data_IF_958308814025
#
_entry.id   IF_958308814025
#
_cell.length_a   1.000
_cell.length_b   1.000
_cell.length_c   1.000
_cell.angle_alpha   90.00
_cell.angle_beta   90.00
_cell.angle_gamma   90.00
#
_symmetry.space_group_name_H-M   'P 1'
#
loop_
_entity.id
_entity.type
_entity.pdbx_description
1 polymer ?
#
# COMPACT_ATOMS: atom_id res chain seq x y z
N UNK A 1 12.89 34.86 12.73
CA UNK A 1 11.78 34.16 12.71
C UNK A 1 11.40 32.51 11.85
N UNK A 2 12.77 31.94 11.70
CA UNK A 2 13.09 30.34 11.46
C UNK A 2 12.61 29.56 12.34
N UNK A 3 13.03 29.73 13.57
CA UNK A 3 13.21 29.01 15.04
C UNK A 3 11.52 28.86 15.31
N UNK A 4 11.42 29.24 15.49
CA UNK A 4 9.77 29.24 15.80
C UNK A 4 8.58 27.98 14.95
N UNK A 5 9.21 27.80 13.78
CA UNK A 5 8.04 26.75 13.08
C UNK A 5 8.54 25.07 13.63
N UNK A 6 9.49 24.90 14.83
CA UNK A 6 9.85 23.88 14.86
C UNK A 6 9.14 23.32 15.89
N UNK A 7 8.38 23.86 16.59
CA UNK A 7 7.54 23.32 17.82
C UNK A 7 6.03 23.44 17.91
N UNK A 8 5.42 23.41 16.77
CA UNK A 8 3.98 22.42 16.10
C UNK A 8 4.30 21.68 16.42
N UNK A 9 3.99 20.68 17.33
CA UNK A 9 3.50 19.68 17.63
C UNK A 9 2.53 19.51 17.01
N UNK A 10 2.66 18.45 16.15
CA UNK A 10 1.07 17.90 14.96
C UNK A 10 0.78 16.65 16.24
N UNK A 11 -0.82 17.21 16.58
CA UNK A 11 -1.50 16.52 17.22
C UNK A 11 -2.83 15.86 16.69
N UNK A 12 -3.10 15.23 17.17
CA UNK A 12 -4.22 14.18 16.68
C UNK A 12 -5.48 13.54 17.81
N UNK A 13 -6.55 13.88 18.11
CA UNK A 13 -7.49 13.14 18.77
C UNK A 13 -7.49 11.73 19.23
N UNK A 14 -7.66 11.34 20.21
CA UNK A 14 -7.75 9.82 20.44
C UNK A 14 -8.80 9.37 20.77
N UNK A 15 -9.58 8.67 20.07
CA UNK A 15 -11.17 8.50 20.62
C UNK A 15 -11.36 7.02 20.90
N UNK A 16 -12.36 6.57 21.66
CA UNK A 16 -12.91 5.21 21.90
C UNK A 16 -13.62 4.37 21.17
N UNK A 17 -13.51 3.12 20.83
CA UNK A 17 -14.64 1.87 20.34
C UNK A 17 -15.84 1.99 21.04
N UNK A 18 -15.72 1.87 22.42
CA UNK A 18 -16.57 1.65 23.29
C UNK A 18 -18.17 2.18 23.50
N UNK A 19 -18.42 3.44 22.82
CA UNK A 19 -19.28 3.84 22.88
C UNK A 19 -19.93 4.72 20.96
N UNK A 20 -21.29 4.54 20.75
CA UNK A 20 -21.40 4.99 19.43
C UNK A 20 -20.89 6.72 19.10
N UNK A 21 -21.21 7.32 19.84
CA UNK A 21 -20.92 8.67 20.04
C UNK A 21 -18.99 8.76 19.85
N UNK A 22 -18.59 9.65 19.72
CA UNK A 22 -17.34 10.21 19.52
C UNK A 22 -16.69 10.23 21.02
N UNK A 23 -15.97 9.59 21.75
CA UNK A 23 -15.42 10.24 23.31
C UNK A 23 -14.00 10.49 22.85
N UNK A 24 -13.46 11.39 23.51
CA UNK A 24 -12.28 11.72 23.57
C UNK A 24 -11.07 11.51 24.23
N UNK A 25 -10.36 10.43 24.69
CA UNK A 25 -9.69 9.71 25.63
C UNK A 25 -8.52 10.42 26.14
N UNK A 26 -8.05 11.42 24.91
CA UNK A 26 -6.52 11.42 24.78
C UNK A 26 -6.30 12.45 24.19
N UNK A 27 -5.04 12.86 23.65
CA UNK A 27 -4.26 13.25 22.56
C UNK A 27 -2.60 12.56 22.40
N UNK A 28 -2.54 12.39 21.33
CA UNK A 28 -1.16 11.94 20.83
C UNK A 28 -0.45 12.79 19.54
N UNK A 29 0.80 12.77 19.83
CA UNK A 29 1.89 13.34 19.36
C UNK A 29 2.25 12.65 18.12
N UNK A 30 2.15 13.13 16.98
CA UNK A 30 2.19 12.68 15.48
C UNK A 30 3.56 13.04 14.95
N UNK A 31 4.48 12.67 14.26
CA UNK A 31 5.44 12.70 13.99
C UNK A 31 5.81 13.56 12.67
N UNK A 32 5.93 14.76 12.48
CA UNK A 32 6.27 15.49 11.10
C UNK A 32 6.44 15.10 9.92
N UNK A 33 7.78 14.36 9.98
CA UNK A 33 8.24 13.68 8.84
C UNK A 33 7.15 12.42 8.08
N UNK A 34 6.29 11.54 9.17
CA UNK A 34 5.80 10.72 8.49
C UNK A 34 3.79 11.65 8.08
N UNK A 35 3.93 12.27 8.61
CA UNK A 35 2.41 12.85 8.69
C UNK A 35 2.27 14.76 8.19
N UNK A 36 3.32 15.00 7.81
CA UNK A 36 3.22 16.88 7.31
C UNK A 36 4.46 16.76 6.09
N UNK A 37 4.16 15.65 5.29
CA UNK A 37 5.05 15.40 4.26
C UNK A 37 4.62 16.44 3.09
N UNK A 38 5.21 16.80 2.25
CA UNK A 38 4.34 17.36 0.91
C UNK A 38 4.03 16.28 -0.45
N UNK A 39 2.78 16.69 -0.23
CA UNK A 39 2.24 15.58 -1.35
C UNK A 39 2.30 15.24 -2.99
N UNK A 40 3.30 14.05 -2.65
CA UNK A 40 3.80 13.65 -4.38
C UNK A 40 2.99 12.82 -4.75
N UNK A 41 1.71 13.08 -5.51
CA UNK A 41 0.84 12.49 -6.27
C UNK A 41 1.58 11.83 -7.40
N UNK A 42 2.04 11.63 -8.15
CA UNK A 42 3.29 11.56 -9.46
C UNK A 42 3.52 10.14 -8.79
N UNK A 43 4.29 10.11 -7.18
CA UNK A 43 4.93 9.09 -6.96
C UNK A 43 3.91 8.07 -6.18
N UNK A 44 3.20 8.49 -5.87
CA UNK A 44 1.51 8.00 -5.28
C UNK A 44 1.23 7.39 -6.36
N UNK A 45 0.81 7.73 -7.32
CA UNK A 45 0.51 6.98 -8.77
C UNK A 45 0.70 6.07 -9.16
N UNK A 46 1.82 6.41 -9.19
CA UNK A 46 2.70 5.23 -10.02
C UNK A 46 2.65 3.48 -8.98
N UNK A 47 2.57 3.90 -7.77
CA UNK A 47 2.89 3.10 -6.41
C UNK A 47 1.07 1.94 -7.06
N UNK A 48 0.44 2.88 -6.56
CA UNK A 48 -0.98 2.79 -6.94
C UNK A 48 -0.79 1.69 -8.05
N UNK A 49 -0.64 2.13 -9.05
CA UNK A 49 -0.74 1.37 -10.99
C UNK A 49 0.30 0.01 -10.60
N UNK A 50 1.38 0.27 -9.80
CA UNK A 50 2.29 -0.97 -9.62
C UNK A 50 1.37 -1.66 -8.80
N UNK A 51 0.65 -1.19 -7.68
CA UNK A 51 0.43 -2.55 -6.69
C UNK A 51 -1.07 -3.11 -7.68
N UNK A 52 -1.75 -2.55 -8.43
CA UNK A 52 -3.06 -2.94 -9.36
C UNK A 52 -2.33 -4.33 -9.97
N UNK A 53 -1.51 -3.93 -10.71
CA UNK A 53 -0.59 -4.76 -12.05
C UNK A 53 -0.29 -5.91 -11.38
N UNK A 54 0.05 -6.09 -10.51
CA UNK A 54 0.87 -7.45 -9.74
C UNK A 54 -0.29 -8.30 -9.17
N UNK A 55 -1.68 -7.74 -8.88
CA UNK A 55 -2.99 -8.76 -8.66
C UNK A 55 -3.66 -8.56 -9.77
N UNK A 56 -3.14 -8.34 -11.14
CA UNK A 56 -4.00 -8.65 -12.26
C UNK A 56 -3.77 -9.80 -12.92
N UNK A 57 -4.06 -10.95 -12.87
CA UNK A 57 -3.79 -12.01 -13.33
C UNK A 57 -4.59 -12.05 -14.92
N UNK A 58 -4.62 -12.37 -15.99
CA UNK A 58 -5.53 -12.23 -17.20
C UNK A 58 -5.25 -14.15 -17.34
N UNK A 59 -6.39 -15.02 -17.17
CA UNK A 59 -6.65 -16.59 -17.05
C UNK A 59 -6.98 -16.64 -18.50
N UNK A 60 -7.62 -15.92 -19.41
CA UNK A 60 -8.41 -15.69 -20.39
C UNK A 60 -7.31 -16.53 -21.67
N UNK A 61 -7.90 -17.34 -22.37
CA UNK A 61 -7.03 -17.46 -23.66
C UNK A 61 -7.67 -17.81 -24.99
N UNK A 62 -7.46 -16.97 -25.88
CA UNK A 62 -8.40 -16.69 -27.49
C UNK A 62 -7.72 -17.68 -28.25
N UNK A 63 -7.78 -18.20 -28.68
CA UNK A 63 -8.22 -19.35 -29.90
C UNK A 63 -7.33 -18.83 -30.94
N UNK A 64 -5.99 -19.62 -31.40
CA UNK A 64 -5.03 -18.46 -33.03
C UNK A 64 -5.85 -19.43 -33.84
N UNK A 65 -5.96 -19.16 -34.79
CA UNK A 65 -5.79 -20.28 -36.40
C UNK A 65 -5.78 -21.49 -36.30
N UNK A 66 -4.78 -21.96 -35.66
CA UNK A 66 -3.96 -23.03 -35.64
C UNK A 66 -4.59 -23.73 -34.79
N UNK A 67 -5.43 -23.72 -33.53
CA UNK A 67 -6.01 -23.95 -32.44
C UNK A 67 -7.82 -24.26 -32.88
N UNK A 68 -8.02 -23.88 -33.55
CA UNK A 68 -9.61 -23.56 -34.01
C UNK A 68 -9.48 -25.18 -34.76
N UNK A 69 -10.92 -26.02 -34.58
CA UNK A 69 -11.21 -26.49 -34.86
C UNK A 69 -11.74 -26.76 -36.52
N UNK A 70 -11.53 -27.39 -37.70
CA UNK A 70 -11.45 -27.59 -39.17
C UNK A 70 -10.75 -26.44 -40.00
N UNK A 71 -11.65 -26.72 -40.89
CA UNK A 71 -10.43 -25.20 -42.01
C UNK A 71 -9.36 -26.16 -42.61
N UNK A 72 -9.01 -27.12 -43.02
CA UNK A 72 -7.88 -27.12 -43.25
C UNK A 72 -7.42 -27.42 -44.84
N UNK A 73 -8.79 -27.10 -45.32
CA UNK A 73 -8.72 -26.88 -46.93
C UNK A 73 -9.56 -25.76 -47.40
N UNK A 74 -8.39 -25.29 -48.45
CA UNK A 74 -8.26 -23.74 -49.09
C UNK A 74 -10.00 -23.78 -49.77
N UNK A 75 -10.82 -22.80 -49.17
CA UNK A 75 -12.18 -22.21 -49.36
C UNK A 75 -12.52 -22.29 -50.89
N UNK A 76 -11.64 -21.78 -51.43
CA UNK A 76 -11.69 -21.59 -53.06
C UNK A 76 -10.25 -21.35 -53.93
N UNK A 77 -10.56 -21.66 -55.38
CA UNK A 77 -9.41 -21.34 -55.97
C UNK A 77 -8.45 -19.75 -55.86
N UNK A 78 -7.00 -19.96 -55.93
CA UNK A 78 -6.47 -18.63 -55.81
C UNK A 78 -6.37 -17.53 -56.98
N UNK A 79 -7.20 -17.98 -58.02
CA UNK A 79 -7.50 -17.02 -59.40
C UNK A 79 -8.95 -17.58 -59.87
N UNK A 80 -9.67 -16.82 -60.56
CA UNK A 80 -10.95 -17.19 -61.71
C UNK A 80 -11.91 -17.03 -60.56
N UNK A 81 -12.24 -16.97 -59.90
CA UNK A 81 -12.97 -16.63 -58.34
C UNK A 81 -13.68 -15.24 -58.16
N UNK A 82 -12.79 -14.41 -58.57
CA UNK A 82 -13.37 -12.71 -58.56
C UNK A 82 -13.67 -12.13 -57.26
N UNK A 83 -12.71 -13.34 -55.86
CA UNK A 83 -13.32 -13.14 -54.51
C UNK A 83 -11.70 -12.84 -53.95
N UNK A 84 -12.20 -12.37 -52.99
CA UNK A 84 -10.47 -12.41 -52.37
C UNK A 84 -9.63 -13.33 -52.03
N UNK A 85 -8.23 -13.53 -52.30
CA UNK A 85 -7.51 -14.54 -51.66
C UNK A 85 -7.92 -14.88 -50.25
N UNK A 86 -7.85 -16.19 -50.12
CA UNK A 86 -7.86 -17.25 -48.59
C UNK A 86 -7.51 -18.31 -48.53
N UNK A 87 -6.31 -18.68 -47.65
CA UNK A 87 -6.13 -19.70 -47.72
C UNK A 87 -6.90 -20.53 -46.44
N UNK A 88 -7.82 -19.93 -45.51
CA UNK A 88 -8.34 -21.15 -44.35
C UNK A 88 -9.44 -19.85 -44.23
N UNK A 89 -10.72 -20.65 -44.25
CA UNK A 89 -11.94 -20.10 -43.38
C UNK A 89 -11.51 -19.96 -41.70
N UNK A 90 -10.47 -19.95 -40.76
CA UNK A 90 -10.15 -20.14 -39.76
C UNK A 90 -9.50 -19.00 -39.15
N UNK A 91 -9.24 -18.12 -40.59
CA UNK A 91 -8.31 -16.54 -40.37
C UNK A 91 -9.38 -15.94 -39.42
N UNK A 92 -8.96 -14.85 -39.14
CA UNK A 92 -9.65 -13.71 -38.52
C UNK A 92 -10.31 -12.87 -38.73
N UNK A 93 -10.51 -12.70 -40.39
CA UNK A 93 -11.41 -12.19 -41.63
C UNK A 93 -12.74 -12.98 -41.47
N UNK A 94 -12.69 -14.59 -41.06
CA UNK A 94 -14.00 -15.09 -41.50
C UNK A 94 -14.68 -14.99 -39.97
N UNK A 95 -15.80 -14.89 -39.51
CA UNK A 95 -17.03 -15.08 -38.63
C UNK A 95 -16.66 -16.61 -38.36
N UNK A 96 -16.19 -16.79 -36.80
CA UNK A 96 -16.09 -17.85 -36.25
C UNK A 96 -14.45 -17.94 -36.41
N UNK A 97 -13.51 -17.41 -37.19
CA UNK A 97 -12.34 -17.57 -37.51
C UNK A 97 -11.50 -17.11 -36.29
N UNK A 98 -10.23 -17.84 -35.97
CA UNK A 98 -9.24 -17.55 -34.72
C UNK A 98 -8.58 -15.93 -34.93
N UNK A 99 -8.77 -15.95 -33.32
CA UNK A 99 -7.97 -14.56 -33.34
C UNK A 99 -6.39 -14.33 -33.58
N UNK A 100 -5.45 -13.35 -34.24
CA UNK A 100 -4.34 -13.18 -34.73
C UNK A 100 -3.38 -12.75 -33.87
N UNK A 101 -3.55 -12.14 -32.80
CA UNK A 101 -3.06 -10.92 -31.28
C UNK A 101 -3.52 -10.79 -30.61
N UNK A 102 -4.66 -12.45 -30.00
CA UNK A 102 -5.24 -12.76 -28.74
C UNK A 102 -4.49 -13.23 -27.36
N UNK A 103 -4.97 -12.76 -26.74
CA UNK A 103 -4.89 -13.25 -25.15
C UNK A 103 -4.02 -14.65 -25.05
N UNK A 104 -3.19 -15.03 -24.80
CA UNK A 104 -2.81 -16.04 -24.71
C UNK A 104 -2.30 -17.04 -23.34
N UNK A 105 -3.00 -16.96 -22.48
CA UNK A 105 -3.27 -18.08 -21.66
C UNK A 105 -3.02 -17.24 -20.41
N UNK A 106 -2.53 -17.78 -18.86
CA UNK A 106 -2.19 -17.09 -18.05
C UNK A 106 -1.26 -15.86 -18.25
N UNK A 107 -1.31 -14.69 -18.12
CA UNK A 107 -0.71 -13.74 -18.13
C UNK A 107 -0.79 -12.66 -17.13
N UNK A 108 0.46 -12.61 -16.42
CA UNK A 108 0.65 -12.11 -15.47
C UNK A 108 1.31 -10.72 -15.75
N UNK A 109 0.98 -9.41 -15.27
CA UNK A 109 1.05 -8.15 -15.67
C UNK A 109 2.19 -7.26 -14.51
N UNK A 110 2.84 -8.18 -13.95
CA UNK A 110 3.20 -7.57 -12.83
C UNK A 110 4.89 -7.22 -13.42
N UNK A 111 5.45 -5.99 -12.51
CA UNK A 111 6.95 -5.67 -13.74
C UNK A 111 7.58 -5.51 -12.42
N UNK A 112 9.06 -5.77 -12.10
CA UNK A 112 9.91 -5.39 -11.15
C UNK A 112 9.94 -3.94 -11.68
N UNK A 113 10.12 -2.81 -10.44
CA UNK A 113 10.20 -1.42 -10.17
C UNK A 113 11.56 -1.01 -10.73
N UNK A 114 11.76 -0.20 -11.64
CA UNK A 114 13.10 0.05 -12.09
C UNK A 114 14.41 0.10 -10.76
N UNK A 115 15.92 -0.40 -11.43
CA UNK A 115 16.47 -0.42 -10.24
C UNK A 115 17.04 0.78 -9.83
N UNK A 116 16.83 2.33 -10.21
CA UNK A 116 16.91 3.58 -9.86
C UNK A 116 15.58 3.42 -8.81
N UNK A 117 14.76 3.48 -9.05
CA UNK A 117 13.34 3.82 -7.96
C UNK A 117 13.60 2.43 -6.85
N UNK A 118 14.11 1.48 -7.20
CA UNK A 118 14.21 0.52 -6.00
C UNK A 118 15.41 0.42 -5.25
N UNK A 119 16.47 1.32 -6.10
CA UNK A 119 17.87 1.43 -4.81
C UNK A 119 17.13 2.84 -3.67
N UNK A 120 16.44 3.87 -4.06
CA UNK A 120 15.63 4.23 -3.74
C UNK A 120 14.02 3.98 -3.20
N UNK A 121 13.83 2.20 -2.91
CA UNK A 121 13.02 1.49 -3.16
C UNK A 121 12.17 1.53 -1.92
N UNK A 122 12.79 1.31 -1.17
CA UNK A 122 12.63 1.49 0.23
C UNK A 122 12.17 2.91 0.40
N UNK A 123 12.63 3.41 0.46
CA UNK A 123 12.01 5.19 0.61
C UNK A 123 11.06 5.10 -0.36
N UNK A 124 10.99 4.76 -2.00
CA UNK A 124 10.03 5.22 -2.37
C UNK A 124 8.80 4.62 -2.05
N UNK A 125 8.72 3.01 -1.29
CA UNK A 125 7.65 3.15 -1.04
C UNK A 125 7.23 3.99 0.78
N UNK A 126 8.29 3.95 1.14
CA UNK A 126 8.14 5.06 2.51
C UNK A 126 7.45 6.41 2.19
N UNK A 127 8.15 7.05 1.48
CA UNK A 127 7.58 8.29 0.78
C UNK A 127 6.13 8.27 0.48
N UNK A 128 5.71 7.20 -0.52
CA UNK A 128 4.05 6.89 -0.79
C UNK A 128 3.21 6.74 0.57
N UNK A 129 3.84 6.07 1.17
CA UNK A 129 3.07 5.68 2.58
C UNK A 129 2.89 6.87 3.45
N UNK A 130 3.93 7.42 3.81
CA UNK A 130 4.03 8.94 4.52
C UNK A 130 3.13 10.13 3.82
N UNK A 131 3.27 10.04 2.45
CA UNK A 131 2.34 11.13 1.42
C UNK A 131 0.64 10.52 1.87
N UNK A 132 0.46 9.58 1.59
CA UNK A 132 -0.85 9.10 1.57
C UNK A 132 -0.97 9.40 3.19
N UNK A 133 -0.83 9.01 4.18
CA UNK A 133 -0.96 8.96 5.60
C UNK A 133 -1.39 10.93 5.61
N UNK A 134 -0.32 11.73 4.97
CA UNK A 134 -0.40 12.90 5.09
C UNK A 134 -2.22 13.29 4.72
N UNK A 135 -2.02 12.47 3.42
CA UNK A 135 -3.34 13.25 2.75
C UNK A 135 -4.49 12.53 3.03
N UNK A 136 -4.35 11.54 3.67
CA UNK A 136 -5.85 11.12 4.81
C UNK A 136 -5.66 12.12 6.06
N UNK A 137 -5.04 12.46 6.33
CA UNK A 137 -4.92 13.05 7.82
C UNK A 137 -5.71 14.87 7.41
N UNK A 138 -4.79 15.74 6.05
CA UNK A 138 -5.97 16.23 5.84
C UNK A 138 -6.91 16.62 5.29
N UNK A 139 -7.35 15.32 4.95
CA UNK A 139 -8.76 14.91 4.52
C UNK A 139 -9.96 14.34 5.64
N UNK A 140 -9.41 14.49 7.27
CA UNK A 140 -9.79 14.19 8.36
C UNK A 140 -9.79 12.79 8.17
N UNK A 141 -10.01 11.80 7.08
CA UNK A 141 -10.21 10.38 7.18
C UNK A 141 -8.88 9.41 7.56
N UNK A 142 -7.93 10.42 8.73
CA UNK A 142 -7.71 9.20 9.75
C UNK A 142 -7.88 9.30 10.64
N UNK A 143 -8.21 8.21 11.57
CA UNK A 143 -8.78 8.64 13.06
C UNK A 143 -7.31 7.55 13.62
N UNK A 144 -7.84 7.97 15.25
CA UNK A 144 -7.08 7.25 16.32
C UNK A 144 -7.64 6.62 17.55
N UNK A 145 -7.94 5.41 17.07
CA UNK A 145 -8.24 4.62 18.71
C UNK A 145 -7.40 4.31 19.90
N UNK A 146 -7.78 3.97 20.72
CA UNK A 146 -6.81 3.61 22.14
C UNK A 146 -6.75 2.13 21.71
N UNK A 147 -7.73 1.18 21.69
CA UNK A 147 -7.64 -0.23 21.33
C UNK A 147 -8.64 -0.89 20.55
N UNK A 148 -8.01 -1.66 19.45
CA UNK A 148 -9.35 -2.26 18.67
C UNK A 148 -10.34 -3.68 19.77
N UNK A 149 -9.66 -3.71 20.32
CA UNK A 149 -10.01 -5.00 21.31
C UNK A 149 -10.84 -4.84 22.21
N UNK A 150 -11.61 -4.01 22.74
CA UNK A 150 -12.55 -3.27 23.41
C UNK A 150 -13.46 -2.71 22.72
N UNK A 151 -14.35 -3.75 21.96
CA UNK A 151 -15.09 -3.48 21.02
C UNK A 151 -16.45 -4.08 22.01
N UNK A 152 -17.06 -3.28 21.99
CA UNK A 152 -18.80 -4.42 23.15
C UNK A 152 -19.34 -5.10 22.70
N UNK A 153 -19.40 -4.84 21.66
CA UNK A 153 -21.23 -5.59 21.14
C UNK A 153 -20.74 -6.47 19.51
N UNK A 154 -20.97 -7.79 19.63
CA UNK A 154 -21.04 -8.33 18.62
C UNK A 154 -22.20 -8.38 17.76
N UNK A 155 -22.83 -7.18 17.29
CA UNK A 155 -24.00 -6.46 16.63
C UNK A 155 -23.53 -5.69 15.41
N UNK A 156 -23.49 -6.20 13.90
CA UNK A 156 -23.01 -5.46 12.54
C UNK A 156 -23.86 -4.50 12.76
N UNK A 157 -24.72 -4.16 13.27
CA UNK A 157 -25.57 -2.70 13.21
C UNK A 157 -25.05 -1.81 13.96
N UNK A 158 -24.55 -1.98 15.57
CA UNK A 158 -23.76 -0.87 16.21
C UNK A 158 -22.60 -0.49 15.30
N UNK A 159 -21.62 -1.37 14.45
CA UNK A 159 -20.63 -0.35 14.28
C UNK A 159 -20.96 0.09 13.00
N UNK A 160 -22.46 -0.28 12.22
CA UNK A 160 -22.77 0.69 11.01
C UNK A 160 -23.09 1.84 11.68
N UNK A 161 -24.02 2.24 12.76
CA UNK A 161 -24.90 3.52 13.10
C UNK A 161 -23.19 4.09 13.96
N UNK A 162 -22.02 3.06 14.50
CA UNK A 162 -21.08 4.25 14.79
C UNK A 162 -20.46 4.87 13.65
N UNK A 163 -20.43 4.20 12.26
CA UNK A 163 -20.16 5.12 11.69
C UNK A 163 -20.99 5.77 11.10
N UNK A 164 -22.20 5.91 10.83
CA UNK A 164 -22.83 6.87 10.64
C UNK A 164 -22.33 8.07 11.54
N UNK A 165 -22.48 7.89 12.48
CA UNK A 165 -22.60 8.99 13.74
C UNK A 165 -21.11 9.70 13.69
N UNK A 166 -19.80 8.84 13.68
CA UNK A 166 -18.64 9.59 13.71
C UNK A 166 -18.58 10.17 12.08
N UNK A 167 -19.65 10.10 11.11
CA UNK A 167 -18.85 10.08 9.75
C UNK A 167 -17.73 9.73 9.20
N UNK A 168 -17.21 8.73 9.49
CA UNK A 168 -16.30 7.78 8.87
C UNK A 168 -16.56 7.66 7.32
N UNK A 169 -18.21 7.78 6.70
CA UNK A 169 -18.08 7.48 5.17
C UNK A 169 -18.55 6.06 4.80
N UNK A 170 -18.65 5.35 3.52
CA UNK A 170 -18.87 4.93 3.25
C UNK A 170 -17.78 2.76 3.23
N UNK A 171 -16.77 3.30 3.80
CA UNK A 171 -15.43 2.31 3.61
C UNK A 171 -14.56 2.88 4.85
N UNK A 172 -14.28 1.74 5.63
CA UNK A 172 -13.47 2.26 6.76
C UNK A 172 -12.18 0.68 7.00
N UNK A 173 -10.93 1.05 6.97
CA UNK A 173 -10.11 0.40 7.47
C UNK A 173 -9.50 0.44 8.76
N UNK A 174 -9.59 -0.51 9.45
CA UNK A 174 -9.30 -0.81 10.86
C UNK A 174 -7.66 -1.60 11.00
N UNK A 175 -6.56 -0.76 11.60
CA UNK A 175 -5.35 -1.25 11.58
C UNK A 175 -5.16 -1.19 12.96
N UNK A 176 -4.43 -2.78 13.01
CA UNK A 176 -4.04 -3.64 14.26
C UNK A 176 -2.15 -3.12 14.00
N UNK A 177 -1.58 -3.48 15.54
CA UNK A 177 -0.66 -3.63 15.94
C UNK A 177 -0.14 -5.36 15.31
N UNK A 178 -1.33 -6.01 16.04
CA UNK A 178 -1.24 -7.80 15.58
C UNK A 178 -2.03 -8.39 14.96
N UNK A 179 -1.95 -9.41 14.47
CA UNK A 179 -2.93 -10.34 13.89
C UNK A 179 -4.09 -10.59 14.77
N UNK A 180 -3.95 -10.55 15.68
CA UNK A 180 -5.08 -11.00 16.64
C UNK A 180 -5.83 -9.39 17.33
N UNK A 181 -7.40 -9.62 16.82
CA UNK A 181 -8.02 -8.59 17.36
C UNK A 181 -9.02 -8.94 17.68
N UNK A 182 -9.92 -8.63 18.84
CA UNK A 182 -11.57 -8.56 19.63
C UNK A 182 -12.18 -9.48 18.41
N UNK A 183 -12.86 -11.00 18.80
CA UNK A 183 -13.57 -11.45 17.72
C UNK A 183 -14.95 -10.54 17.35
N UNK A 184 -15.34 -9.47 18.22
CA UNK A 184 -16.68 -9.09 18.51
C UNK A 184 -16.30 -8.19 17.03
N UNK A 185 -14.99 -7.30 16.74
CA UNK A 185 -15.21 -6.28 15.90
C UNK A 185 -14.81 -7.33 14.77
N UNK A 186 -14.74 -8.38 14.83
CA UNK A 186 -14.07 -9.41 13.38
C UNK A 186 -14.89 -9.67 12.56
N UNK A 187 -16.07 -10.33 13.89
CA UNK A 187 -17.19 -10.72 13.48
C UNK A 187 -18.52 -9.75 13.00
N UNK A 188 -18.64 -8.21 13.37
CA UNK A 188 -18.69 -7.09 12.86
C UNK A 188 -18.44 -7.32 11.55
N UNK A 189 -16.89 -6.95 11.41
CA UNK A 189 -16.37 -6.52 9.68
C UNK A 189 -16.82 -7.60 8.56
N UNK A 190 -17.05 -9.15 9.04
CA UNK A 190 -17.22 -9.74 7.87
C UNK A 190 -18.54 -9.97 7.23
N UNK A 191 -19.66 -9.45 8.30
CA UNK A 191 -20.94 -9.07 7.51
C UNK A 191 -20.89 -8.31 6.85
N UNK A 192 -20.26 -6.92 6.43
CA UNK A 192 -19.86 -5.76 5.73
C UNK A 192 -18.44 -5.55 5.20
N UNK A 193 -18.95 -5.99 3.73
CA UNK A 193 -17.61 -5.97 3.19
C UNK A 193 -16.75 -4.95 2.69
N UNK A 194 -17.47 -3.81 3.32
CA UNK A 194 -16.80 -2.39 2.78
C UNK A 194 -15.87 -2.29 4.35
N UNK A 195 -16.09 -3.09 5.15
CA UNK A 195 -15.24 -2.75 6.57
C UNK A 195 -14.12 -4.17 6.52
N UNK A 196 -13.14 -3.55 6.45
CA UNK A 196 -12.17 -4.27 6.99
C UNK A 196 -10.89 -4.09 7.62
N UNK A 197 -10.20 -5.30 8.06
CA UNK A 197 -9.39 -5.52 9.37
C UNK A 197 -7.91 -5.90 9.01
N UNK A 198 -6.67 -4.69 8.99
CA UNK A 198 -5.23 -5.49 8.78
C UNK A 198 -4.22 -4.97 9.51
N UNK A 199 -3.76 -5.61 9.51
CA UNK A 199 -2.14 -5.51 10.61
C UNK A 199 -1.22 -4.62 10.31
N UNK A 200 -0.53 -3.86 10.85
CA UNK A 200 0.22 -3.24 10.43
C UNK A 200 1.17 -3.21 9.25
N UNK A 201 1.75 -4.85 9.46
CA UNK A 201 2.80 -4.78 8.48
C UNK A 201 2.06 -5.08 6.62
N UNK A 202 1.48 -5.13 6.81
CA UNK A 202 0.15 -5.60 5.43
C UNK A 202 -0.69 -4.07 4.94
N UNK A 203 -0.28 -3.01 5.55
CA UNK A 203 -0.08 -1.48 5.14
C UNK A 203 0.37 -1.63 3.89
N UNK A 204 -0.64 -1.24 2.91
CA UNK A 204 -0.24 -0.64 1.67
C UNK A 204 -0.99 0.85 1.29
N UNK A 205 -0.10 1.60 0.53
CA UNK A 205 -1.15 2.65 -0.24
C UNK A 205 -2.41 2.11 -0.82
N UNK A 206 -2.52 1.47 -1.24
CA UNK A 206 -3.20 0.90 -2.49
C UNK A 206 -4.39 0.79 -1.43
N UNK A 207 -4.65 0.35 0.31
CA UNK A 207 -5.42 0.20 0.75
C UNK A 207 -6.13 1.55 1.27
N UNK A 208 -4.82 2.34 2.05
CA UNK A 208 -5.27 3.57 2.71
C UNK A 208 -6.17 4.39 1.58
N UNK A 209 -5.98 4.48 0.26
CA UNK A 209 -6.35 5.30 -0.41
C UNK A 209 -7.76 4.49 -1.10
N UNK A 210 -8.03 3.13 -0.95
CA UNK A 210 -8.68 2.94 -0.94
C UNK A 210 -10.25 3.09 -0.45
N UNK A 211 -10.13 2.96 0.93
CA UNK A 211 -11.29 3.00 2.08
C UNK A 211 -11.37 4.73 2.62
N UNK A 212 -12.56 5.16 2.63
CA UNK A 212 -12.72 6.32 2.95
C UNK A 212 -11.94 7.09 4.27
N UNK A 213 -11.78 5.77 5.47
CA UNK A 213 -11.89 6.31 6.61
C UNK A 213 -10.97 5.45 7.16
N UNK A 214 -9.84 5.46 8.08
CA UNK A 214 -8.91 4.69 7.68
C UNK A 214 -8.30 5.04 9.26
N UNK A 215 -8.84 3.71 10.19
CA UNK A 215 -8.80 3.79 11.70
C UNK A 215 -7.30 3.20 12.56
N UNK A 216 -6.24 3.80 13.17
CA UNK A 216 -5.03 2.73 13.56
C UNK A 216 -5.06 3.22 15.00
N UNK A 217 -4.65 1.81 15.77
CA UNK A 217 -4.91 1.56 17.20
C UNK A 217 -3.56 3.08 17.44
N UNK A 218 -3.57 3.22 18.97
CA UNK A 218 -2.42 4.05 19.88
C UNK A 218 -0.99 2.61 19.23
N UNK A 219 -1.19 1.10 19.57
CA UNK A 219 0.46 0.60 19.91
C UNK A 219 0.34 0.17 18.09
N UNK A 220 -0.60 0.29 16.96
CA UNK A 220 0.15 0.57 15.72
C UNK A 220 0.85 1.73 15.16
N UNK A 221 -0.25 2.77 15.68
CA UNK A 221 0.86 3.92 15.41
C UNK A 221 2.24 3.84 15.64
N UNK A 222 2.34 3.63 17.12
CA UNK A 222 4.10 3.63 17.27
C UNK A 222 4.97 2.85 16.81
N UNK A 223 4.64 1.45 16.16
CA UNK A 223 5.16 0.33 15.48
C UNK A 223 5.05 1.21 14.02
N UNK A 224 4.12 1.87 13.31
CA UNK A 224 4.43 2.70 11.93
C UNK A 224 5.48 3.81 12.32
N UNK A 225 5.30 4.79 12.94
CA UNK A 225 6.48 5.43 13.16
C UNK A 225 7.61 4.89 13.21
N UNK A 226 7.65 4.19 13.97
CA UNK A 226 9.34 3.58 14.57
C UNK A 226 9.93 2.64 13.13
N UNK A 227 8.83 2.06 12.55
CA UNK A 227 9.16 1.47 10.80
C UNK A 227 9.45 2.65 9.63
N UNK A 228 8.82 3.11 9.95
CA UNK A 228 8.98 4.38 8.73
C UNK A 228 10.27 5.38 9.10
N UNK A 229 10.51 5.61 10.10
CA UNK A 229 11.68 6.90 10.42
C UNK A 229 12.65 5.39 10.08
N UNK A 230 12.97 4.80 10.94
CA UNK A 230 13.86 3.81 10.79
C UNK A 230 14.14 3.86 9.01
N UNK A 231 13.31 3.06 8.19
CA UNK A 231 13.85 3.14 6.72
C UNK A 231 14.33 4.51 6.42
N UNK A 232 13.43 5.62 6.57
CA UNK A 232 13.66 6.98 5.98
C UNK A 232 15.39 7.14 6.80
N UNK A 233 16.15 6.98 7.94
CA UNK A 233 17.22 7.22 8.15
C UNK A 233 18.12 6.22 7.96
N UNK A 234 17.42 4.89 7.36
CA UNK A 234 18.59 4.02 7.04
C UNK A 234 19.38 4.02 5.53
N UNK A 235 20.30 4.16 5.74
CA UNK A 235 21.46 4.90 5.37
C UNK A 235 21.58 4.10 3.49
N UNK A 236 21.35 4.21 2.29
CA UNK A 236 21.70 3.13 1.51
C UNK A 236 22.90 2.39 1.31
N UNK A 237 22.32 1.38 0.25
CA UNK A 237 23.66 0.36 -0.45
C UNK A 237 24.79 0.58 -0.11
N UNK A 238 25.28 1.51 -0.67
CA UNK A 238 26.42 1.66 -0.54
C UNK A 238 26.92 1.93 0.67
N UNK A 239 26.68 2.22 1.92
CA UNK A 239 26.86 2.07 3.41
C UNK A 239 26.25 1.11 4.00
N UNK A 240 26.22 -0.21 3.22
CA UNK A 240 25.81 -1.36 4.32
C UNK A 240 27.05 -2.14 4.87
N UNK A 241 28.42 -1.62 4.71
CA UNK A 241 29.35 -1.89 5.49
C UNK A 241 29.28 -0.78 6.89
N UNK A 242 28.89 -0.14 6.96
CA UNK A 242 28.98 0.93 8.00
C UNK A 242 27.75 1.64 8.37
N UNK A 243 27.07 1.70 9.05
CA UNK A 243 25.77 2.24 9.74
C UNK A 243 26.61 2.96 10.29
N UNK A 244 26.70 3.96 10.46
CA UNK A 244 27.51 5.15 11.46
C UNK A 244 26.08 5.11 12.94
N UNK A 245 25.03 4.81 12.20
CA UNK A 245 24.15 5.11 13.56
C UNK A 245 24.26 4.24 15.09
N UNK A 246 23.91 2.72 14.02
CA UNK A 246 24.62 1.82 14.94
C UNK A 246 26.27 1.86 15.75
N UNK A 247 27.03 2.31 14.93
CA UNK A 247 28.19 2.12 14.92
C UNK A 247 29.02 3.35 16.42
N UNK A 248 27.50 5.06 16.33
CA UNK A 248 28.13 5.92 16.58
C UNK A 248 28.58 5.98 18.14
N UNK A 249 27.36 5.49 19.26
CA UNK A 249 27.17 4.81 19.93
C UNK A 249 28.87 4.19 20.82
N UNK A 250 28.86 2.96 19.70
CA UNK A 250 30.32 2.47 20.21
C UNK A 250 31.56 3.33 20.12
N UNK A 251 31.69 4.26 18.81
CA UNK A 251 32.70 4.86 18.14
C UNK A 251 32.93 5.71 19.73
N UNK A 252 31.78 6.63 19.94
CA UNK A 252 32.12 7.33 21.19
C UNK A 252 32.51 6.81 22.35
N UNK A 253 31.72 5.23 23.16
CA UNK A 253 32.22 5.24 23.99
C UNK A 253 33.85 4.41 23.45
N UNK A 254 34.44 3.87 22.90
CA UNK A 254 35.66 3.61 22.51
C UNK A 254 35.99 4.82 22.60
N UNK A 255 36.09 5.90 22.18
CA UNK A 255 36.48 7.62 22.18
C UNK A 255 36.93 7.78 23.51
N UNK A 256 36.01 7.24 24.18
CA UNK A 256 35.85 7.75 25.63
C UNK A 256 36.58 7.27 27.16
N UNK A 257 37.04 5.95 26.48
CA UNK A 257 37.43 4.83 27.23
C UNK A 257 39.18 5.08 27.26
N UNK A 258 39.76 5.62 26.26
CA UNK A 258 41.35 5.58 26.37
C UNK A 258 41.82 6.65 25.57
N UNK A 259 42.85 7.47 26.14
CA UNK A 259 43.57 8.45 25.72
C UNK A 259 44.47 7.64 24.41
N UNK A 260 43.87 7.26 22.86
CA UNK A 260 44.99 7.01 21.88
C UNK A 260 45.23 8.24 21.50
N UNK A 261 46.80 8.69 21.97
CA UNK A 261 47.38 9.43 20.58
C UNK A 261 47.57 9.62 19.32
N UNK A 262 47.19 8.43 18.90
CA UNK A 262 47.63 7.99 17.46
C UNK A 262 46.71 7.62 16.77
N UNK A 263 45.38 7.85 17.00
CA UNK A 263 43.78 7.89 15.71
C UNK A 263 43.74 8.79 14.93
N UNK A 264 44.80 8.97 13.83
CA UNK A 264 44.22 10.06 12.80
C UNK A 264 42.83 9.14 11.91
N UNK A 265 41.62 9.90 11.83
CA UNK A 265 40.44 9.65 11.08
C UNK A 265 41.20 9.51 9.59
N UNK A 266 42.22 10.24 9.31
CA UNK A 266 42.37 10.68 7.77
C UNK A 266 44.00 10.50 7.07
N UNK A 267 44.09 8.90 8.05
CA UNK A 267 45.12 7.95 6.84
C UNK A 267 44.27 6.59 6.08
#
# INVERSE_FOLDING_TARGET
MHLLLLFFQFKAFVSTLKEKQETRVGIVDLHPDIFRVSPRIDILHQNVVWQQKYRNVILTKQLTRAEMPGGGRKPWPQKRTGRSHAGSIRTHQFIRGGFSKGVRGPTNFFYVLPNQKRIMGEFFLVICLCTALTIKLAQNGLQFVDSLNDFPENDPKFLFDMAEERNWGYSVLFINDNDKVGSNLVTCCEEYPWFNIMPIYGLNVFSILKYDTVILSIPALKILEERLLKHMHQTGPINKKFKYIEWKERILNEAEGEDHPKWSPFV
#
